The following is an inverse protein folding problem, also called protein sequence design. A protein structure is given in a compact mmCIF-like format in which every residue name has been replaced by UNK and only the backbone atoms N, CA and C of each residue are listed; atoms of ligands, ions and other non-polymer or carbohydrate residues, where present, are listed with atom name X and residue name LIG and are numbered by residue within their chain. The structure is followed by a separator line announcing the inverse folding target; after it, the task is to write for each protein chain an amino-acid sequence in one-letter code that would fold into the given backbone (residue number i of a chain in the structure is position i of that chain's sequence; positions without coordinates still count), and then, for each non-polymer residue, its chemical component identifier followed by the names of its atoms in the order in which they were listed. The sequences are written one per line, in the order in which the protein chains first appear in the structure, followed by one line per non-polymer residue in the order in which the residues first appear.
data_IF_053615052531
#
_entry.id   IF_053615052531
#
_cell.length_a   1.000
_cell.length_b   1.000
_cell.length_c   1.000
_cell.angle_alpha   90.00
_cell.angle_beta   90.00
_cell.angle_gamma   90.00
#
_symmetry.space_group_name_H-M   'P 1'
#
loop_
_entity.id
_entity.type
_entity.pdbx_description
1 polymer ?
#
# COMPACT_ATOMS: atom_id res chain seq x y z
N UNK A 1 -20.71 42.89 13.45
CA UNK A 1 -20.69 41.11 13.80
C UNK A 1 -20.94 40.65 11.99
N UNK A 2 -19.99 39.71 11.63
CA UNK A 2 -19.69 38.96 10.55
C UNK A 2 -18.35 37.96 10.03
N UNK A 3 -17.38 38.06 11.03
CA UNK A 3 -16.24 37.29 9.89
C UNK A 3 -15.56 35.66 10.52
N UNK A 4 -16.67 35.26 11.32
CA UNK A 4 -16.71 33.82 11.92
C UNK A 4 -16.79 32.81 10.38
N UNK A 5 -18.14 32.85 9.40
CA UNK A 5 -18.54 32.28 9.06
C UNK A 5 -17.12 31.55 7.69
N UNK A 6 -16.58 32.85 7.38
CA UNK A 6 -15.18 32.79 6.00
C UNK A 6 -14.14 32.05 6.59
N UNK A 7 -13.54 32.22 8.01
CA UNK A 7 -12.83 31.46 8.71
C UNK A 7 -13.07 30.21 8.90
N UNK A 8 -14.31 29.65 9.30
CA UNK A 8 -14.78 28.43 9.37
C UNK A 8 -14.88 27.64 7.70
N UNK A 9 -15.21 28.23 6.66
CA UNK A 9 -14.93 27.84 5.17
C UNK A 9 -13.58 27.59 4.80
N UNK A 10 -12.50 28.39 5.21
CA UNK A 10 -10.70 28.08 5.04
C UNK A 10 -10.23 26.82 5.62
N UNK A 11 -10.77 26.67 7.19
CA UNK A 11 -10.55 25.83 7.71
C UNK A 11 -10.99 24.57 7.07
N UNK A 12 -12.06 24.81 7.17
CA UNK A 12 -13.10 23.40 6.20
C UNK A 12 -12.29 22.95 4.58
N UNK A 13 -12.09 23.73 3.99
CA UNK A 13 -11.31 23.61 2.96
C UNK A 13 -9.87 22.78 3.10
N UNK A 14 -9.37 23.27 3.92
CA UNK A 14 -8.06 22.60 4.00
C UNK A 14 -7.72 21.19 4.55
N UNK A 15 -8.93 21.35 5.58
CA UNK A 15 -9.12 19.54 6.05
C UNK A 15 -9.68 18.60 4.88
N UNK A 16 -10.17 19.20 4.03
CA UNK A 16 -10.55 18.37 3.06
C UNK A 16 -9.59 18.34 1.52
N UNK A 17 -8.70 18.46 1.42
CA UNK A 17 -7.19 18.55 1.08
C UNK A 17 -6.01 17.72 1.91
N UNK A 18 -6.51 16.98 2.58
CA UNK A 18 -5.94 15.91 3.11
C UNK A 18 -5.73 14.63 2.70
N UNK A 19 -6.83 14.21 1.18
CA UNK A 19 -6.23 13.41 0.64
C UNK A 19 -4.92 13.28 -0.33
N UNK A 20 -3.74 12.93 0.17
CA UNK A 20 -3.26 11.89 -0.35
C UNK A 20 -2.32 11.80 -2.39
N UNK A 21 -2.24 13.10 -2.13
CA UNK A 21 -1.96 14.03 -3.24
C UNK A 21 -0.58 14.46 -3.02
N UNK A 22 0.57 13.61 -2.88
CA UNK A 22 1.95 14.38 -3.04
C UNK A 22 2.27 15.47 -3.26
N UNK A 23 2.04 16.28 -2.66
CA UNK A 23 3.02 17.74 -2.63
C UNK A 23 4.51 17.35 -3.47
N UNK A 24 4.48 17.86 -4.42
CA UNK A 24 5.67 17.63 -5.14
C UNK A 24 6.79 18.20 -4.38
N UNK A 25 7.58 17.26 -3.26
CA UNK A 25 7.92 17.54 -2.64
C UNK A 25 9.74 17.97 -2.85
N UNK A 26 9.89 19.51 -2.74
CA UNK A 26 11.19 19.62 -3.17
C UNK A 26 12.49 18.71 -2.64
N UNK A 27 13.05 18.36 -3.49
CA UNK A 27 14.06 17.14 -2.79
C UNK A 27 15.50 18.11 -2.77
N UNK A 28 15.93 18.07 -1.25
CA UNK A 28 17.26 18.95 -0.93
C UNK A 28 18.24 18.33 -1.96
N UNK A 29 19.11 18.79 -2.03
CA UNK A 29 20.52 18.43 -3.18
C UNK A 29 20.80 17.29 -2.67
N UNK A 30 21.36 17.21 -1.20
CA UNK A 30 21.41 15.75 -0.32
C UNK A 30 20.23 14.90 -0.80
N UNK A 31 19.18 14.82 -0.77
CA UNK A 31 18.79 13.93 -0.86
C UNK A 31 18.19 13.17 -2.23
N UNK A 32 18.49 14.01 -3.35
CA UNK A 32 18.88 13.81 -4.73
C UNK A 32 20.25 13.20 -5.05
N UNK A 33 20.62 13.60 -4.83
CA UNK A 33 22.76 12.60 -4.30
C UNK A 33 22.18 11.17 -3.53
N UNK A 34 21.72 10.87 -2.71
CA UNK A 34 21.36 10.00 -2.07
C UNK A 34 20.91 9.26 -3.53
N UNK A 35 19.72 9.70 -3.91
CA UNK A 35 18.46 8.49 -5.24
C UNK A 35 19.66 8.90 -6.25
N UNK A 36 20.26 9.08 -6.54
CA UNK A 36 21.43 8.90 -7.66
C UNK A 36 22.39 7.97 -7.80
N UNK A 37 23.22 8.09 -5.98
CA UNK A 37 23.84 7.41 -5.56
C UNK A 37 23.45 5.86 -5.61
N UNK A 38 22.32 5.62 -4.89
CA UNK A 38 21.43 4.48 -4.92
C UNK A 38 21.15 3.76 -6.31
N UNK A 39 20.99 4.56 -7.74
CA UNK A 39 21.18 3.78 -9.12
C UNK A 39 22.70 3.22 -9.06
N UNK A 40 23.24 3.83 -8.61
CA UNK A 40 24.93 3.42 -9.18
C UNK A 40 25.40 2.96 -7.99
N UNK A 41 25.04 2.44 -7.07
CA UNK A 41 25.41 1.47 -6.13
C UNK A 41 24.60 -0.03 -6.25
N UNK A 42 23.53 0.00 -7.18
CA UNK A 42 23.10 -1.25 -7.46
C UNK A 42 21.62 -1.49 -6.37
N UNK A 43 21.64 -0.09 -5.60
CA UNK A 43 20.33 -0.20 -4.31
C UNK A 43 20.92 -0.50 -2.73
N UNK A 44 22.15 -0.53 -2.70
CA UNK A 44 22.75 -0.23 -1.53
C UNK A 44 22.58 0.61 -0.74
N UNK A 45 21.79 1.11 0.20
CA UNK A 45 21.43 2.40 0.90
C UNK A 45 22.35 2.54 1.69
N UNK A 46 23.82 2.08 2.51
CA UNK A 46 24.64 2.33 3.27
C UNK A 46 25.18 2.90 2.52
N UNK A 47 25.84 2.48 0.97
CA UNK A 47 26.99 2.80 0.61
C UNK A 47 26.35 4.07 -0.27
N UNK A 48 25.09 4.20 -0.66
CA UNK A 48 24.39 5.53 -1.25
C UNK A 48 24.23 6.59 -0.33
N UNK A 49 24.40 6.66 1.34
CA UNK A 49 24.27 7.42 1.99
C UNK A 49 25.87 8.22 2.40
N UNK A 50 26.74 7.45 2.43
CA UNK A 50 28.07 7.57 3.19
C UNK A 50 28.60 8.69 1.21
N UNK A 51 28.29 7.76 0.04
CA UNK A 51 28.34 8.64 -1.20
C UNK A 51 27.87 10.19 -1.59
N UNK A 52 26.34 10.55 -0.80
CA UNK A 52 25.38 11.28 -0.50
C UNK A 52 26.59 12.08 0.90
N UNK A 53 26.93 11.59 1.83
CA UNK A 53 27.65 12.84 2.31
C UNK A 53 26.89 12.73 3.80
N UNK A 54 26.31 11.32 4.10
CA UNK A 54 25.26 11.29 5.33
C UNK A 54 25.93 10.64 6.80
N UNK A 55 26.22 11.29 7.81
CA UNK A 55 26.56 10.48 8.49
C UNK A 55 26.36 8.93 8.69
N UNK A 56 27.22 8.04 9.04
CA UNK A 56 27.08 6.86 9.58
C UNK A 56 25.75 6.15 10.88
N UNK A 57 25.50 5.37 10.20
CA UNK A 57 23.84 5.05 11.22
C UNK A 57 22.81 5.73 10.52
N UNK A 58 23.31 7.03 9.48
CA UNK A 58 21.60 7.76 9.39
C UNK A 58 20.89 7.29 8.08
N UNK A 59 21.63 6.38 7.55
CA UNK A 59 21.11 6.06 6.40
C UNK A 59 19.70 5.21 6.87
N UNK A 60 19.38 4.95 7.36
CA UNK A 60 18.12 4.22 7.99
C UNK A 60 16.75 5.06 7.80
N UNK A 61 16.94 6.53 8.34
CA UNK A 61 16.23 7.55 8.91
C UNK A 61 16.05 8.06 7.09
N UNK A 62 17.04 8.27 6.22
CA UNK A 62 17.30 8.64 4.66
C UNK A 62 16.08 7.62 4.00
N UNK A 63 16.01 6.53 3.81
CA UNK A 63 15.85 5.66 3.32
C UNK A 63 14.12 5.80 3.79
N UNK A 64 13.85 5.87 4.77
CA UNK A 64 12.56 6.09 5.63
C UNK A 64 11.50 7.17 5.01
N UNK A 65 12.62 8.29 4.83
CA UNK A 65 12.21 9.35 4.39
C UNK A 65 11.89 9.86 3.32
N UNK A 66 12.52 9.16 2.41
CA UNK A 66 12.52 8.63 1.23
C UNK A 66 11.75 7.24 0.75
N UNK A 67 11.36 6.79 1.14
CA UNK A 67 10.46 5.84 0.77
C UNK A 67 9.54 5.79 -0.32
N UNK A 68 8.80 6.95 -0.66
CA UNK A 68 8.07 7.22 -1.73
C UNK A 68 8.80 7.57 -3.20
N UNK A 69 9.51 8.55 -3.15
CA UNK A 69 10.61 8.87 -3.88
C UNK A 69 11.23 7.01 -4.24
N UNK A 70 12.17 7.14 -3.59
CA UNK A 70 13.02 5.21 -4.09
C UNK A 70 11.59 4.55 -4.87
N UNK A 71 10.30 4.18 -4.50
CA UNK A 71 9.25 3.26 -5.14
C UNK A 71 9.29 3.93 -6.12
N UNK A 72 9.11 5.33 -6.62
CA UNK A 72 8.31 5.95 -7.64
C UNK A 72 10.31 5.43 -9.16
N UNK A 73 11.06 5.92 -8.41
CA UNK A 73 12.51 6.05 -8.84
C UNK A 73 12.50 4.17 -9.46
N UNK A 74 11.97 3.15 -8.89
CA UNK A 74 12.16 2.13 -8.87
C UNK A 74 11.09 1.93 -9.94
N UNK A 75 10.09 2.36 -9.74
CA UNK A 75 9.07 1.86 -10.58
C UNK A 75 9.60 2.64 -12.14
N UNK A 76 9.85 4.14 -12.17
CA UNK A 76 10.57 4.37 -13.47
C UNK A 76 11.81 3.69 -13.89
N UNK A 77 12.39 2.95 -13.53
CA UNK A 77 13.51 1.87 -14.13
C UNK A 77 13.08 0.98 -14.37
N UNK A 78 11.98 -0.14 -14.06
CA UNK A 78 10.70 -1.38 -14.26
C UNK A 78 10.18 -0.67 -15.35
N UNK A 79 9.59 0.78 -15.86
CA UNK A 79 8.97 0.79 -16.93
C UNK A 79 10.05 1.33 -17.58
N UNK A 80 11.44 2.01 -18.02
CA UNK A 80 12.24 1.91 -18.55
C UNK A 80 12.81 0.57 -19.10
N UNK A 81 12.55 -0.13 -18.13
CA UNK A 81 13.12 -1.54 -18.84
C UNK A 81 12.11 -2.88 -19.67
N UNK A 82 10.90 -2.01 -19.16
CA UNK A 82 9.31 -3.26 -19.69
C UNK A 82 9.44 -3.64 -21.67
N UNK A 83 9.76 -2.30 -22.04
CA UNK A 83 10.25 -2.50 -23.88
C UNK A 83 11.42 -3.70 -23.88
N UNK A 84 12.37 -3.16 -23.34
CA UNK A 84 13.63 -4.40 -23.40
C UNK A 84 13.25 -6.31 -22.92
N UNK A 85 12.17 -6.01 -21.97
CA UNK A 85 11.64 -7.04 -21.40
C UNK A 85 10.69 -7.64 -22.40
N UNK A 86 9.74 -6.90 -23.01
CA UNK A 86 8.93 -7.32 -23.90
C UNK A 86 10.06 -7.97 -25.56
N UNK A 87 10.95 -7.47 -25.87
CA UNK A 87 11.72 -7.89 -27.06
C UNK A 87 12.27 -8.61 -26.50
N UNK A 88 12.70 -9.02 -25.55
CA UNK A 88 13.55 -10.15 -24.96
C UNK A 88 12.57 -11.77 -24.95
N UNK A 89 11.37 -11.18 -24.90
CA UNK A 89 10.06 -12.77 -24.89
C UNK A 89 9.96 -13.00 -26.57
N UNK A 90 9.96 -11.53 -27.35
CA UNK A 90 10.27 -12.39 -28.64
C UNK A 90 10.95 -12.67 -29.15
N UNK A 91 12.40 -12.25 -28.61
CA UNK A 91 13.74 -12.86 -29.30
C UNK A 91 13.69 -14.60 -29.45
N UNK A 92 13.45 -14.38 -27.91
CA UNK A 92 13.29 -16.42 -26.95
C UNK A 92 12.28 -17.18 -27.88
N UNK A 93 11.48 -16.24 -28.60
CA UNK A 93 9.96 -17.30 -29.14
C UNK A 93 10.60 -17.18 -30.82
N UNK A 94 11.17 -16.58 -31.09
CA UNK A 94 11.43 -16.80 -33.07
C UNK A 94 13.08 -17.52 -32.88
N UNK A 95 13.76 -17.51 -31.60
CA UNK A 95 14.93 -18.26 -31.79
C UNK A 95 14.95 -19.91 -32.14
N UNK A 96 15.59 -20.18 -32.82
CA UNK A 96 15.72 -21.76 -33.55
C UNK A 96 16.70 -21.92 -32.74
N UNK A 97 17.63 -21.24 -32.07
CA UNK A 97 18.75 -21.50 -31.17
C UNK A 97 18.59 -21.52 -29.75
N UNK A 98 19.14 -22.77 -28.80
CA UNK A 98 18.21 -23.34 -27.31
C UNK A 98 19.35 -22.60 -26.58
N UNK A 99 18.50 -21.36 -25.76
CA UNK A 99 18.40 -20.19 -25.24
C UNK A 99 19.05 -20.51 -24.08
N UNK A 100 20.10 -20.97 -22.97
CA UNK A 100 20.61 -21.51 -21.73
C UNK A 100 19.62 -20.17 -20.96
N UNK A 101 18.97 -21.09 -19.99
CA UNK A 101 18.10 -20.78 -19.08
C UNK A 101 17.08 -20.18 -19.60
N UNK A 102 16.40 -20.11 -20.63
CA UNK A 102 14.98 -19.58 -21.22
C UNK A 102 13.71 -19.36 -20.50
N UNK A 103 13.78 -20.70 -20.01
CA UNK A 103 12.68 -20.78 -18.64
C UNK A 103 12.39 -19.60 -17.98
N UNK A 104 13.86 -19.35 -17.23
CA UNK A 104 14.75 -18.75 -16.00
C UNK A 104 14.19 -16.91 -16.61
N UNK A 105 14.72 -16.93 -17.67
CA UNK A 105 14.98 -15.53 -18.18
C UNK A 105 13.28 -14.83 -18.94
N UNK A 106 12.79 -16.06 -19.52
CA UNK A 106 11.22 -15.73 -19.78
C UNK A 106 10.20 -15.27 -18.71
N UNK A 107 10.53 -16.15 -17.00
CA UNK A 107 9.53 -15.73 -16.76
C UNK A 107 10.05 -14.28 -15.19
N UNK A 108 11.20 -14.19 -15.63
CA UNK A 108 11.93 -12.72 -14.90
C UNK A 108 11.32 -11.55 -15.85
N UNK A 109 11.24 -11.65 -17.31
CA UNK A 109 10.67 -10.98 -18.11
C UNK A 109 9.30 -10.73 -18.16
N UNK A 110 8.80 -11.74 -17.86
CA UNK A 110 7.20 -11.58 -17.45
C UNK A 110 6.68 -11.30 -16.58
N UNK A 111 7.76 -11.31 -15.04
CA UNK A 111 6.99 -10.48 -14.24
C UNK A 111 7.46 -9.15 -13.84
N UNK A 112 8.24 -8.49 -15.09
CA UNK A 112 8.63 -7.09 -15.02
C UNK A 112 7.31 -6.53 -15.87
N UNK A 113 6.89 -7.32 -17.02
CA UNK A 113 5.48 -6.60 -17.51
C UNK A 113 4.24 -6.74 -16.81
N UNK A 114 4.19 -7.92 -16.07
CA UNK A 114 3.24 -8.04 -14.97
C UNK A 114 3.17 -6.69 -13.91
N UNK A 115 4.55 -6.23 -13.11
CA UNK A 115 4.51 -5.15 -12.56
C UNK A 115 4.35 -3.51 -13.09
N UNK A 116 4.39 -3.83 -14.70
CA UNK A 116 4.29 -2.15 -15.43
C UNK A 116 2.55 -2.24 -15.81
N UNK A 117 1.91 -3.40 -15.47
CA UNK A 117 0.18 -3.49 -15.56
C UNK A 117 0.03 -3.66 -17.34
N UNK A 118 0.73 -4.07 -18.12
CA UNK A 118 0.88 -4.88 -19.25
C UNK A 118 -0.12 -6.17 -19.34
N UNK A 119 0.05 -7.07 -18.23
CA UNK A 119 -0.18 -8.25 -18.25
C UNK A 119 -1.99 -8.38 -17.45
N UNK A 120 -2.12 -7.43 -16.52
CA UNK A 120 -2.84 -8.24 -15.78
C UNK A 120 -4.40 -6.86 -15.09
N UNK A 121 -4.93 -7.02 -15.58
CA UNK A 121 -6.45 -5.92 -14.78
C UNK A 121 -6.87 -6.66 -13.63
N UNK A 122 -6.64 -6.82 -12.27
CA UNK A 122 -7.25 -7.28 -11.55
C UNK A 122 -8.54 -6.76 -11.38
N UNK A 123 -9.87 -7.07 -11.73
CA UNK A 123 -11.07 -6.96 -11.58
C UNK A 123 -11.25 -7.40 -9.77
N UNK A 124 -11.80 -6.05 -9.53
CA UNK A 124 -12.38 -6.78 -7.98
C UNK A 124 -13.60 -6.75 -8.17
N UNK A 125 -14.13 -8.30 -7.68
CA UNK A 125 -15.28 -8.53 -7.66
C UNK A 125 -16.29 -8.50 -6.24
N UNK A 126 -16.83 -7.31 -6.11
CA UNK A 126 -17.79 -7.03 -4.57
C UNK A 126 -18.80 -7.71 -4.51
N UNK A 127 -18.84 -8.74 -3.80
CA UNK A 127 -20.03 -9.56 -3.76
C UNK A 127 -20.12 -9.26 -2.39
N UNK A 128 -21.23 -8.40 -2.24
CA UNK A 128 -22.21 -8.13 -0.79
C UNK A 128 -23.45 -9.13 -0.96
N UNK A 129 -22.99 -10.50 -0.01
CA UNK A 129 -23.61 -11.44 0.55
C UNK A 129 -23.97 -10.97 2.04
N UNK A 130 -25.02 -9.63 1.91
CA UNK A 130 -25.53 -9.39 3.13
C UNK A 130 -26.16 -9.83 3.90
N UNK A 131 -25.55 -11.18 4.35
CA UNK A 131 -26.34 -12.49 5.37
C UNK A 131 -26.23 -12.23 6.57
N UNK A 132 -26.85 -10.83 7.35
CA UNK A 132 -27.04 -10.37 8.20
C UNK A 132 -28.61 -9.69 8.90
N UNK A 133 -28.95 -11.40 9.04
CA UNK A 133 -30.48 -11.25 9.55
C UNK A 133 -30.74 -10.31 10.92
N UNK A 134 -31.92 -9.15 10.21
CA UNK A 134 -31.66 -8.52 11.86
C UNK A 134 -32.94 -9.26 12.26
N UNK A 135 -32.28 -9.47 13.80
CA UNK A 135 -32.78 -9.79 14.93
C UNK A 135 -33.49 -8.52 15.77
N UNK A 136 -35.14 -8.47 15.73
CA UNK A 136 -35.71 -8.08 16.43
C UNK A 136 -36.23 -8.98 17.58
N UNK A 137 -35.83 -8.55 18.98
CA UNK A 137 -35.87 -8.63 20.03
C UNK A 137 -36.75 -8.47 20.44
N UNK A 138 -38.04 -9.32 20.83
CA UNK A 138 -39.69 -8.96 21.61
C UNK A 138 -38.96 -8.59 22.97
N UNK A 139 -39.50 -7.49 23.27
CA UNK A 139 -39.74 -6.87 24.88
C UNK A 139 -40.12 -7.59 25.79
N UNK A 140 -39.20 -8.01 26.91
CA UNK A 140 -39.40 -8.68 28.11
C UNK A 140 -40.71 -8.52 29.27
N UNK A 141 -42.06 -9.02 29.10
CA UNK A 141 -42.83 -9.25 29.90
C UNK A 141 -42.29 -8.93 31.01
N UNK A 142 -42.62 -8.37 32.54
CA UNK A 142 -42.67 -7.92 33.52
C UNK A 142 -43.48 -9.36 34.13
N UNK A 143 -43.53 -10.53 34.39
CA UNK A 143 -44.34 -11.15 35.34
C UNK A 143 -43.89 -11.33 36.69
N UNK A 144 -44.63 -10.53 37.39
CA UNK A 144 -44.35 -10.51 38.83
C UNK A 144 -45.03 -11.76 39.33
N UNK A 145 -44.54 -12.85 39.97
CA UNK A 145 -45.06 -14.05 40.65
C UNK A 145 -45.13 -13.90 41.80
N UNK A 146 -46.66 -13.82 42.38
CA UNK A 146 -46.20 -13.36 43.65
C UNK A 146 -46.76 -14.98 44.27
N UNK A 147 -45.90 -14.90 45.37
CA UNK A 147 -45.28 -16.17 46.08
C UNK A 147 -46.33 -16.10 47.33
N UNK A 148 -46.85 -17.74 47.14
CA UNK A 148 -47.49 -18.69 47.72
C UNK A 148 -46.80 -19.56 49.31
N UNK A 149 -46.99 -19.26 50.29
CA UNK A 149 -46.50 -20.42 50.96
C UNK A 149 -46.72 -21.71 51.09
N UNK A 150 -46.39 -22.57 50.86
CA UNK A 150 -46.79 -23.94 51.53
C UNK A 150 -45.57 -24.27 52.73
N UNK A 151 -46.49 -24.70 54.11
CA UNK A 151 -45.50 -25.21 55.07
C UNK A 151 -45.84 -26.25 54.70
N UNK A 152 -44.69 -27.08 54.76
CA UNK A 152 -44.10 -28.77 55.27
C UNK A 152 -44.54 -29.14 56.98
N UNK A 153 -45.07 -29.72 57.57
CA UNK A 153 -45.09 -30.22 58.32
C UNK A 153 -44.43 -32.02 58.18
N UNK A 154 -43.36 -31.83 59.05
CA UNK A 154 -42.52 -32.78 59.52
C UNK A 154 -42.78 -33.72 60.29
N UNK A 155 -43.79 -34.99 60.26
CA UNK A 155 -43.69 -35.70 61.64
C UNK A 155 -42.79 -36.84 61.84
N UNK A 156 -42.53 -37.04 62.68
CA UNK A 156 -41.52 -37.97 63.46
C UNK A 156 -41.73 -39.08 63.15
#
# INVERSE_FOLDING_TARGET
MSNKSIQSLATFTSSLSKDGRSAERELTERQQSFLDNLINTGGDPKEAAELAGYAEGSYTQVVKALKEEIIELASHILAQSAPKAAIKLVDVMDSEEPIPQASVRLQAAQTILDRIGLGKTERMNVNHKVNGGVFILPEKSVNVFDAEVVTVEQSA
#
